data_IF_500829411660
#
_entry.id   IF_500829411660
#
_cell.length_a   1.000
_cell.length_b   1.000
_cell.length_c   1.000
_cell.angle_alpha   90.00
_cell.angle_beta   90.00
_cell.angle_gamma   90.00
#
_symmetry.space_group_name_H-M   'P 1'
#
loop_
_entity.id
_entity.type
_entity.pdbx_description
1 polymer ?
#
# COMPACT_ATOMS: atom_id res chain seq x y z
N UNK A 1 -5.75 18.99 -0.62
CA UNK A 1 -4.41 18.68 -0.45
C UNK A 1 -4.33 18.87 1.34
N UNK A 2 -5.57 18.77 1.60
CA UNK A 2 -5.68 19.34 3.29
C UNK A 2 -6.10 18.19 4.39
N UNK A 3 -6.83 17.30 4.03
CA UNK A 3 -7.79 16.63 4.40
C UNK A 3 -7.24 15.09 4.88
N UNK A 4 -5.91 14.96 4.20
CA UNK A 4 -4.72 13.78 4.83
C UNK A 4 -4.34 13.65 6.29
N UNK A 5 -4.47 15.09 6.92
CA UNK A 5 -3.32 15.22 7.97
C UNK A 5 -4.46 15.10 9.71
N UNK A 6 -5.85 14.70 9.15
CA UNK A 6 -6.86 14.89 10.32
C UNK A 6 -7.24 14.41 11.01
N UNK A 7 -6.59 12.54 10.83
CA UNK A 7 -7.21 11.32 11.57
C UNK A 7 -6.91 11.03 12.93
N UNK A 8 -5.57 11.69 13.26
CA UNK A 8 -5.44 11.42 14.96
C UNK A 8 -5.23 12.49 15.77
N UNK A 9 -6.08 13.73 16.39
CA UNK A 9 -6.23 14.32 17.21
C UNK A 9 -5.67 14.04 18.53
N UNK A 10 -3.79 13.94 18.42
CA UNK A 10 -3.61 13.63 19.81
C UNK A 10 -2.13 13.53 20.09
N UNK A 11 -1.46 12.89 18.75
CA UNK A 11 0.00 13.11 18.57
C UNK A 11 1.06 13.85 18.69
N UNK A 12 2.18 14.00 19.30
CA UNK A 12 3.16 14.39 19.62
C UNK A 12 3.71 15.23 18.06
N UNK A 13 4.26 16.60 18.37
CA UNK A 13 5.11 17.07 17.02
C UNK A 13 5.75 16.14 15.67
N UNK A 14 6.75 15.49 16.92
CA UNK A 14 7.44 14.44 15.97
C UNK A 14 6.55 13.00 15.17
N UNK A 15 5.33 12.80 16.04
CA UNK A 15 5.03 11.49 15.40
C UNK A 15 3.95 12.61 13.82
N UNK A 16 3.69 13.98 14.12
CA UNK A 16 3.33 14.78 12.66
C UNK A 16 4.51 14.58 11.93
N UNK A 17 5.44 15.01 12.43
CA UNK A 17 6.48 14.96 11.14
C UNK A 17 6.97 13.78 11.16
N UNK A 18 7.00 12.87 11.24
CA UNK A 18 7.12 11.41 11.17
C UNK A 18 6.06 11.05 9.46
N UNK A 19 4.88 11.26 10.12
CA UNK A 19 4.02 11.04 8.94
C UNK A 19 4.18 11.66 7.86
N UNK A 20 4.62 12.98 7.61
CA UNK A 20 4.67 14.05 6.63
C UNK A 20 5.95 13.29 6.27
N UNK A 21 7.16 13.12 6.81
CA UNK A 21 7.93 12.28 6.31
C UNK A 21 8.01 11.12 5.67
N UNK A 22 7.00 10.10 6.27
CA UNK A 22 6.70 8.59 5.41
C UNK A 22 5.94 9.09 4.28
N UNK A 23 5.02 9.85 4.02
CA UNK A 23 4.39 10.71 2.88
C UNK A 23 5.22 10.10 1.62
N UNK A 24 6.62 10.65 1.88
CA UNK A 24 7.88 10.31 0.74
C UNK A 24 8.34 9.37 0.83
N UNK A 25 8.39 7.93 1.76
CA UNK A 25 8.77 6.92 1.67
C UNK A 25 8.03 6.02 -0.07
N UNK A 26 8.25 5.72 -0.63
CA UNK A 26 7.37 5.03 -1.52
C UNK A 26 8.06 3.39 -1.63
N UNK A 27 7.46 2.73 -2.35
CA UNK A 27 7.24 1.10 -2.27
C UNK A 27 8.38 1.46 -3.66
N UNK A 28 9.51 0.12 -3.54
CA UNK A 28 10.40 0.63 -4.55
C UNK A 28 9.75 -0.32 -5.98
N UNK A 29 8.77 -1.10 -6.03
CA UNK A 29 8.12 -1.36 -6.96
C UNK A 29 6.88 -1.17 -7.86
N UNK A 30 6.55 0.29 -6.74
CA UNK A 30 5.17 1.08 -7.10
C UNK A 30 5.94 2.71 -6.50
N UNK A 31 6.69 3.19 -7.85
CA UNK A 31 7.26 3.99 -6.83
C UNK A 31 6.53 5.24 -6.83
N UNK A 32 4.85 4.99 -7.34
CA UNK A 32 4.23 6.49 -7.21
C UNK A 32 3.48 6.20 -5.58
N UNK A 33 3.36 5.09 -5.31
CA UNK A 33 2.64 4.69 -3.97
C UNK A 33 3.98 5.16 -2.76
N UNK A 34 3.19 5.79 -1.55
CA UNK A 34 3.72 5.65 -0.36
C UNK A 34 3.42 4.71 0.40
N UNK A 35 4.16 4.60 1.56
CA UNK A 35 3.58 3.33 2.22
C UNK A 35 2.38 3.88 3.25
N UNK A 36 1.84 5.06 3.08
CA UNK A 36 1.07 5.75 3.49
C UNK A 36 -0.31 5.18 3.13
N UNK A 37 -0.16 5.59 1.72
CA UNK A 37 -0.96 5.24 0.46
C UNK A 37 -1.37 3.65 0.03
N UNK A 38 -0.42 3.30 0.81
CA UNK A 38 -0.47 1.20 1.12
C UNK A 38 -1.03 1.15 2.37
N UNK A 39 -1.54 1.71 3.29
CA UNK A 39 -1.72 1.36 4.18
C UNK A 39 -1.30 0.69 5.29
N UNK A 40 0.38 0.46 4.96
CA UNK A 40 1.50 -0.36 6.02
C UNK A 40 1.86 0.31 6.92
N UNK A 41 1.53 1.39 7.12
CA UNK A 41 2.05 1.77 8.59
C UNK A 41 0.57 1.56 9.30
N UNK A 42 0.78 0.58 10.48
CA UNK A 42 0.02 0.68 11.40
C UNK A 42 -0.28 1.96 12.55
N UNK A 43 1.09 1.97 13.08
CA UNK A 43 1.29 3.26 14.09
C UNK A 43 2.34 4.18 13.85
N UNK A 44 2.60 4.99 14.35
CA UNK A 44 3.76 5.89 14.63
C UNK A 44 3.49 6.15 16.42
N UNK A 45 4.55 5.98 17.22
CA UNK A 45 4.28 6.61 18.13
C UNK A 45 5.70 7.28 18.98
N UNK A 46 5.91 7.78 19.80
CA UNK A 46 7.19 8.76 20.36
C UNK A 46 7.54 8.27 21.91
N UNK A 47 8.29 7.66 22.28
CA UNK A 47 8.35 7.88 23.75
C UNK A 47 9.79 7.58 24.49
N UNK A 48 10.04 8.21 25.03
CA UNK A 48 11.68 9.00 25.94
C UNK A 48 12.65 9.15 24.43
N UNK A 49 11.99 10.41 23.60
CA UNK A 49 12.44 10.84 22.66
C UNK A 49 12.87 10.12 21.08
N UNK A 50 12.71 9.18 21.46
CA UNK A 50 12.85 7.92 20.22
C UNK A 50 11.49 7.74 19.47
N UNK A 51 11.35 7.45 18.15
CA UNK A 51 10.06 7.11 17.39
C UNK A 51 9.88 5.61 16.84
N UNK A 52 8.90 4.98 17.68
CA UNK A 52 8.77 3.39 16.75
C UNK A 52 7.51 3.52 15.50
N UNK A 53 7.98 3.26 14.49
CA UNK A 53 6.91 2.90 13.65
C UNK A 53 6.51 1.19 13.71
N UNK A 54 5.34 1.04 13.18
CA UNK A 54 5.17 -0.23 12.96
C UNK A 54 4.62 -0.61 11.63
N UNK A 55 5.16 -1.41 10.74
CA UNK A 55 5.32 -1.66 9.67
C UNK A 55 4.50 -2.94 9.58
N UNK A 56 3.49 -3.09 8.39
CA UNK A 56 2.61 -4.09 8.24
C UNK A 56 3.07 -4.56 6.97
N UNK A 57 3.77 -5.84 6.27
CA UNK A 57 3.97 -5.76 4.80
C UNK A 57 2.67 -6.43 4.30
N UNK A 58 2.39 -5.68 3.06
CA UNK A 58 1.10 -6.10 2.08
C UNK A 58 1.19 -7.39 1.91
N UNK A 59 2.53 -8.05 1.76
CA UNK A 59 2.94 -9.47 1.29
C UNK A 59 3.94 -10.21 2.37
N UNK A 60 3.39 -11.01 2.94
CA UNK A 60 4.55 -11.95 4.62
C UNK A 60 6.03 -12.11 3.60
N UNK A 61 5.80 -12.26 2.26
CA UNK A 61 6.91 -12.76 2.07
C UNK A 61 7.54 -11.61 0.73
N UNK A 62 7.11 -10.14 0.78
CA UNK A 62 7.72 -9.51 0.01
C UNK A 62 9.12 -9.32 -0.06
N UNK A 63 9.86 -9.31 -1.09
CA UNK A 63 11.50 -8.83 -1.38
C UNK A 63 12.04 -7.55 -0.77
N UNK A 64 11.11 -6.76 -1.07
CA UNK A 64 11.08 -5.22 -0.70
C UNK A 64 11.25 -4.64 0.57
N UNK A 65 10.76 -5.65 1.55
CA UNK A 65 9.91 -5.03 3.16
C UNK A 65 11.25 -4.55 3.96
N UNK A 66 12.77 -5.46 3.25
CA UNK A 66 13.84 -4.65 3.80
C UNK A 66 14.47 -3.37 3.27
N UNK A 67 13.93 -3.30 1.97
CA UNK A 67 14.27 -1.57 1.61
C UNK A 67 13.50 -0.99 2.23
N UNK A 68 11.96 -1.32 2.03
CA UNK A 68 11.31 -0.29 2.83
C UNK A 68 11.67 0.13 4.12
N UNK A 69 11.92 -1.01 5.20
CA UNK A 69 12.00 -0.35 6.02
C UNK A 69 13.44 0.41 6.66
N UNK A 70 14.57 0.02 5.49
CA UNK A 70 15.81 0.40 5.94
C UNK A 70 15.32 2.15 5.28
N UNK A 71 14.67 2.56 4.41
CA UNK A 71 14.37 3.02 3.37
C UNK A 71 13.34 4.61 4.62
N UNK A 72 12.62 4.29 5.11
CA UNK A 72 11.76 4.58 6.59
C UNK A 72 12.80 4.97 7.64
N UNK A 73 13.76 4.10 8.43
CA UNK A 73 14.93 4.59 8.72
C UNK A 73 15.77 5.66 8.67
N UNK A 74 16.04 5.62 7.24
CA UNK A 74 16.86 6.69 6.43
C UNK A 74 15.95 8.31 6.67
N UNK A 75 14.91 8.02 6.03
CA UNK A 75 13.66 8.96 5.77
C UNK A 75 13.47 9.86 7.21
N UNK A 76 13.18 8.72 8.63
CA UNK A 76 12.69 9.45 9.70
C UNK A 76 13.89 9.79 10.39
N UNK A 77 15.19 9.69 10.28
CA UNK A 77 16.80 9.98 11.12
C UNK A 77 16.76 11.64 11.21
N UNK A 78 15.86 12.13 9.98
CA UNK A 78 16.03 13.75 9.98
C UNK A 78 15.16 14.20 11.16
N UNK A 79 14.23 13.50 11.69
CA UNK A 79 13.25 13.98 12.61
C UNK A 79 13.72 13.76 14.52
N UNK A 80 14.48 12.29 13.93
CA UNK A 80 14.76 11.71 15.19
C UNK A 80 15.38 10.42 15.44
N UNK A 81 16.21 9.47 16.74
CA UNK A 81 16.12 8.20 16.82
C UNK A 81 14.85 7.55 16.41
N UNK A 82 15.17 6.51 15.81
CA UNK A 82 13.33 5.67 15.00
C UNK A 82 13.96 3.92 15.01
N UNK A 83 12.67 3.32 15.55
CA UNK A 83 12.87 2.12 15.44
C UNK A 83 11.91 1.53 14.46
N UNK A 84 12.02 0.53 13.78
CA UNK A 84 11.32 0.09 12.75
C UNK A 84 10.61 -1.42 13.43
N UNK A 85 9.25 -1.81 13.35
CA UNK A 85 8.80 -3.23 14.05
C UNK A 85 7.84 -3.44 13.08
N UNK A 86 8.38 -4.45 12.53
CA UNK A 86 7.75 -5.40 11.24
C UNK A 86 6.22 -6.45 12.06
N UNK A 87 5.29 -5.67 12.05
CA UNK A 87 4.13 -6.06 12.97
C UNK A 87 3.53 -7.77 11.59
N UNK A 88 4.08 -8.85 12.56
CA UNK A 88 3.21 -10.08 11.98
C UNK A 88 2.05 -11.02 12.51
N UNK A 89 2.00 -10.23 13.16
CA UNK A 89 0.92 -10.57 14.70
C UNK A 89 -0.65 -10.34 13.67
N UNK A 90 -0.90 -9.36 13.16
CA UNK A 90 -2.11 -8.75 12.32
C UNK A 90 -1.96 -9.22 10.77
N UNK A 91 -2.56 -8.92 9.82
CA UNK A 91 -2.26 -9.54 8.57
C UNK A 91 -2.77 -8.24 8.21
N UNK A 92 -2.22 -7.61 6.98
CA UNK A 92 -2.41 -6.62 6.59
C UNK A 92 -4.02 -6.98 5.65
N UNK A 93 -4.91 -5.90 5.24
CA UNK A 93 -5.49 -5.60 4.56
C UNK A 93 -5.73 -4.50 3.20
N UNK A 94 -6.38 -4.91 2.01
CA UNK A 94 -6.26 -3.98 0.94
C UNK A 94 -7.21 -2.63 1.71
N UNK A 95 -7.95 -2.92 2.52
CA UNK A 95 -9.46 -2.04 2.69
C UNK A 95 -7.90 -0.89 3.33
N UNK A 96 -7.29 -1.04 3.54
CA UNK A 96 -6.32 -0.41 4.22
C UNK A 96 -5.32 0.81 2.94
N UNK A 97 -5.65 0.43 1.86
CA UNK A 97 -5.11 1.52 1.11
C UNK A 97 -6.04 2.56 0.93
N UNK A 98 -5.60 3.65 0.80
CA UNK A 98 -6.08 4.83 0.84
C UNK A 98 -7.09 5.61 -0.53
N UNK A 99 -8.11 5.74 -0.30
CA UNK A 99 -8.87 6.30 -1.69
C UNK A 99 -7.41 6.88 -2.41
N UNK A 100 -6.73 7.69 -1.93
CA UNK A 100 -5.71 8.72 -2.82
C UNK A 100 -4.63 7.13 -3.19
N UNK A 101 -4.16 6.63 -2.77
CA UNK A 101 -3.33 5.30 -3.43
C UNK A 101 -4.09 4.22 -4.01
N UNK A 102 -5.85 4.63 -4.37
CA UNK A 102 -6.66 3.61 -5.05
C UNK A 102 -6.07 3.98 -6.57
N UNK A 103 -6.53 5.35 -6.30
CA UNK A 103 -6.14 6.68 -7.74
C UNK A 103 -5.12 6.67 -8.07
N UNK A 104 -3.84 6.71 -7.18
CA UNK A 104 -2.85 6.19 -7.89
C UNK A 104 -2.25 4.86 -8.69
N UNK A 105 -2.46 3.63 -8.29
CA UNK A 105 -2.64 2.67 -8.75
C UNK A 105 -3.66 2.91 -10.21
N UNK A 106 -4.77 3.47 -9.93
CA UNK A 106 -5.53 3.50 -11.79
C UNK A 106 -4.19 4.32 -12.73
N UNK A 107 -4.33 5.27 -11.98
CA UNK A 107 -3.46 6.29 -12.82
C UNK A 107 -1.91 5.46 -13.48
N UNK A 108 -1.14 4.55 -12.31
CA UNK A 108 0.14 3.75 -13.20
C UNK A 108 -0.29 2.34 -13.80
N UNK A 109 -1.69 2.52 -13.90
CA UNK A 109 -1.91 1.38 -14.97
C UNK A 109 -2.82 0.17 -14.20
N UNK A 110 -2.70 -0.14 -12.89
CA UNK A 110 -3.12 -0.97 -12.04
C UNK A 110 -3.95 -0.69 -11.40
N UNK A 111 -4.76 -2.08 -11.72
CA UNK A 111 -6.28 -1.66 -11.11
C UNK A 111 -6.38 -2.08 -9.33
N UNK A 112 -6.54 -1.38 -8.81
CA UNK A 112 -6.86 -1.62 -7.47
C UNK A 112 -7.33 -3.00 -6.67
N UNK A 113 -7.26 -3.49 -5.78
CA UNK A 113 -8.70 -4.20 -5.28
C UNK A 113 -9.84 -4.14 -5.56
N UNK A 114 -10.60 -4.84 -5.41
CA UNK A 114 -11.75 -4.75 -5.02
C UNK A 114 -12.29 -4.56 -3.47
N UNK A 115 -13.11 -3.83 -3.19
CA UNK A 115 -13.94 -3.29 -1.61
C UNK A 115 -14.55 -4.62 -1.19
N UNK A 116 -14.13 -5.51 -0.13
CA UNK A 116 -14.79 -6.00 0.83
C UNK A 116 -14.00 -7.11 1.11
N UNK A 117 -14.83 -7.96 2.13
CA UNK A 117 -13.76 -9.38 2.46
C UNK A 117 -13.35 -10.27 1.63
N UNK A 118 -12.60 -10.82 1.92
CA UNK A 118 -11.88 -12.23 0.20
C UNK A 118 -12.45 -13.61 0.95
N UNK A 119 -12.83 -13.09 2.01
CA UNK A 119 -13.88 -14.88 2.50
C UNK A 119 -15.74 -15.00 2.17
N UNK A 120 -15.63 -14.70 1.34
CA UNK A 120 -16.90 -14.87 0.62
C UNK A 120 -16.74 -14.96 -1.15
N UNK A 121 -15.02 -14.58 -1.34
CA UNK A 121 -14.65 -14.82 -2.80
C UNK A 121 -14.69 -16.18 -3.16
N UNK A 122 -15.25 -16.73 -3.87
CA UNK A 122 -14.54 -18.49 -3.98
C UNK A 122 -14.09 -18.35 -5.74
N UNK A 123 -14.24 -17.17 -5.96
CA UNK A 123 -13.67 -16.98 -7.81
C UNK A 123 -13.15 -15.56 -7.40
N UNK A 124 -11.64 -15.19 -7.93
CA UNK A 124 -10.81 -14.24 -7.93
C UNK A 124 -11.85 -13.01 -8.56
N UNK A 125 -12.31 -11.88 -8.03
CA UNK A 125 -13.21 -11.29 -9.24
C UNK A 125 -12.48 -10.62 -9.96
N UNK A 126 -13.37 -10.49 -11.39
CA UNK A 126 -13.00 -9.57 -12.18
C UNK A 126 -12.55 -8.16 -11.86
N UNK A 127 -11.62 -7.71 -12.24
CA UNK A 127 -10.97 -6.31 -11.88
C UNK A 127 -11.85 -5.64 -13.31
N UNK A 128 -11.55 -3.99 -13.15
CA UNK A 128 -12.16 -2.71 -13.89
C UNK A 128 -11.09 -2.54 -14.44
N UNK A 129 -11.12 -2.78 -16.29
CA UNK A 129 -9.81 -1.96 -16.75
C UNK A 129 -9.16 -0.80 -16.37
N UNK A 130 -8.17 -0.56 -15.85
CA UNK A 130 -7.37 0.89 -15.86
C UNK A 130 -7.68 1.52 -17.16
N UNK A 131 -7.64 1.27 -18.34
CA UNK A 131 -7.42 2.00 -19.03
C UNK A 131 -8.81 2.62 -20.14
N UNK A 132 -9.83 1.57 -19.64
CA UNK A 132 -11.32 1.34 -20.39
C UNK A 132 -12.56 1.73 -19.25
N UNK A 133 -12.19 1.41 -18.14
CA UNK A 133 -12.78 1.16 -17.37
C UNK A 133 -14.24 0.08 -17.40
N UNK A 134 -13.82 -0.79 -18.74
CA UNK A 134 -14.41 -1.85 -18.96
C UNK A 134 -14.63 -3.31 -17.90
N UNK A 135 -15.91 -3.53 -17.16
CA UNK A 135 -15.96 -4.84 -16.51
C UNK A 135 -15.57 -6.03 -16.95
N UNK A 136 -15.78 -5.59 -18.70
CA UNK A 136 -15.31 -7.24 -19.61
C UNK A 136 -13.68 -7.85 -19.62
N UNK A 137 -13.43 -8.23 -18.70
CA UNK A 137 -12.10 -8.63 -18.53
C UNK A 137 -11.59 -9.90 -17.82
N UNK A 138 -10.67 -10.75 -17.92
CA UNK A 138 -10.40 -11.92 -17.35
C UNK A 138 -9.63 -11.82 -17.15
N UNK A 139 -9.29 -12.97 -15.62
CA UNK A 139 -8.09 -13.18 -15.31
C UNK A 139 -7.08 -13.94 -16.08
N UNK A 140 -5.86 -13.48 -16.36
CA UNK A 140 -4.95 -14.27 -17.40
C UNK A 140 -3.96 -15.13 -16.45
N UNK A 141 -3.38 -14.34 -15.51
CA UNK A 141 -2.91 -15.26 -14.43
C UNK A 141 -3.16 -14.21 -13.28
N UNK A 142 -2.73 -15.70 -11.98
CA UNK A 142 -2.86 -15.37 -10.91
C UNK A 142 -1.55 -14.45 -10.24
N UNK A 143 -0.31 -14.92 -11.37
CA UNK A 143 0.86 -14.65 -10.78
C UNK A 143 1.27 -13.48 -11.59
N UNK A 144 1.89 -12.19 -11.36
CA UNK A 144 2.29 -10.97 -11.88
C UNK A 144 3.51 -11.08 -11.77
N UNK A 145 4.54 -10.06 -12.27
CA UNK A 145 5.61 -9.48 -12.05
C UNK A 145 6.29 -9.80 -10.50
N UNK A 146 5.45 -9.51 -9.47
CA UNK A 146 5.45 -9.48 -8.02
C UNK A 146 4.41 -10.37 -7.62
N UNK A 147 4.53 -11.08 -5.86
CA UNK A 147 3.55 -11.61 -5.36
C UNK A 147 2.69 -11.09 -5.24
N UNK A 148 2.27 -9.85 -5.42
CA UNK A 148 1.29 -8.86 -4.76
C UNK A 148 0.23 -8.70 -6.24
N UNK A 149 0.85 -9.05 -7.31
CA UNK A 149 -0.03 -9.03 -8.64
C UNK A 149 -0.52 -9.77 -9.31
N UNK A 150 -1.37 -9.78 -9.84
CA UNK A 150 -1.99 -10.46 -11.07
C UNK A 150 -2.24 -10.24 -12.65
N UNK A 151 -2.02 -10.62 -13.46
CA UNK A 151 -2.37 -10.37 -14.97
C UNK A 151 -3.53 -10.83 -15.11
N UNK A 152 -4.26 -9.77 -15.98
CA UNK A 152 -5.62 -9.93 -16.21
C UNK A 152 -5.60 -9.08 -17.91
N UNK A 153 -6.70 -9.73 -18.41
CA UNK A 153 -6.79 -9.52 -19.50
C UNK A 153 -8.47 -8.70 -19.75
N UNK A 154 -8.01 -7.33 -20.60
CA UNK A 154 -9.43 -6.62 -21.34
C UNK A 154 -9.78 -6.98 -22.33
N UNK A 155 -10.73 -7.42 -22.49
CA UNK A 155 -11.63 -8.11 -24.05
C UNK A 155 -12.14 -6.88 -24.66
N UNK A 156 -12.46 -5.49 -23.48
CA UNK A 156 -12.88 -4.35 -24.92
C UNK A 156 -11.88 -3.35 -25.51
N UNK A 157 -10.73 -3.29 -24.90
CA UNK A 157 -9.86 -2.20 -25.41
C UNK A 157 -8.81 -3.66 -25.30
N UNK A 158 -8.71 -4.76 -25.69
CA UNK A 158 -8.03 -5.58 -25.73
C UNK A 158 -6.36 -5.57 -25.35
N UNK A 159 -6.29 -4.43 -23.63
CA UNK A 159 -5.00 -4.41 -23.07
C UNK A 159 -4.80 -6.00 -22.12
N UNK A 160 -3.35 -6.21 -21.88
CA UNK A 160 -2.94 -6.94 -20.94
C UNK A 160 -2.95 -5.72 -19.90
N UNK A 161 -3.52 -6.34 -18.08
CA UNK A 161 -2.88 -5.04 -16.85
C UNK A 161 -2.57 -5.59 -16.12
N UNK A 162 -2.40 -5.24 -14.99
CA UNK A 162 -1.87 -5.80 -13.72
C UNK A 162 -3.17 -5.45 -12.57
N UNK A 163 -3.31 -6.21 -11.53
CA UNK A 163 -4.36 -6.01 -10.78
C UNK A 163 -2.85 -6.35 -9.34
N UNK A 164 -3.78 -4.85 -8.53
CA UNK A 164 -3.03 -5.32 -7.29
C UNK A 164 -4.66 -6.32 -6.35
N UNK A 165 -3.28 -7.48 -5.42
CA UNK A 165 -4.29 -8.43 -5.18
C UNK A 165 -4.90 -8.26 -4.26
N UNK A 166 -5.92 -8.80 -3.81
CA UNK A 166 -6.75 -8.20 -2.22
C UNK A 166 -5.88 -9.16 -1.42
N UNK A 167 -5.49 -9.40 -0.31
CA UNK A 167 -5.08 -9.50 1.13
C UNK A 167 -6.25 -9.65 2.18
#
# INVERSE_FOLDING_TARGET
>A
MTELLTSAPGGTLRERQARLALAEVCDPELPTLSVLDLGMIRSVSEADGALTVELMPTFLGCPALDMIRDAIVERLLTVGPVTVEIVRNQPWSSERITEEGRQKLLRAGLAPPPHGNLMELTVLPSADCPYCASPNTLLDSPFGPTSCRAIHYCRSCRQPFEQFKAV
#
